data_IF_124157383581
#
_entry.id   IF_124157383581
#
_cell.length_a   1.000
_cell.length_b   1.000
_cell.length_c   1.000
_cell.angle_alpha   90.00
_cell.angle_beta   90.00
_cell.angle_gamma   90.00
#
_symmetry.space_group_name_H-M   'P 1'
#
loop_
_entity.id
_entity.type
_entity.pdbx_description
1 polymer ?
#
# COMPACT_ATOMS: atom_id res chain seq x y z
N UNK A 1 3.12 1.01 -20.01
CA UNK A 1 2.81 1.68 -19.02
C UNK A 1 2.70 3.07 -18.69
N UNK A 2 3.90 3.81 -18.59
CA UNK A 2 4.05 4.80 -18.20
C UNK A 2 3.18 6.08 -18.97
N UNK A 3 2.98 5.62 -20.60
CA UNK A 3 2.39 6.45 -21.21
C UNK A 3 0.82 6.66 -21.28
N UNK A 4 0.42 5.68 -20.42
CA UNK A 4 -1.04 5.59 -19.90
C UNK A 4 -1.26 5.94 -18.48
N UNK A 5 -0.13 6.19 -18.08
CA UNK A 5 -0.64 6.73 -16.53
C UNK A 5 -0.10 7.83 -16.65
N UNK A 6 -0.26 9.05 -17.74
CA UNK A 6 -0.44 10.27 -17.92
C UNK A 6 -0.34 11.29 -16.53
N UNK A 7 0.38 11.94 -15.71
CA UNK A 7 0.24 12.94 -14.72
C UNK A 7 0.00 11.98 -13.47
N UNK A 8 -0.16 10.64 -13.21
CA UNK A 8 -0.45 9.81 -12.30
C UNK A 8 0.55 9.27 -11.92
N UNK A 9 0.71 8.94 -9.98
CA UNK A 9 2.15 8.19 -9.96
C UNK A 9 1.55 6.36 -9.90
N UNK A 10 2.53 5.82 -10.35
CA UNK A 10 2.76 4.58 -11.08
C UNK A 10 3.14 3.40 -10.11
N UNK A 11 2.90 2.53 -9.36
CA UNK A 11 2.98 1.99 -8.75
C UNK A 11 3.56 0.10 -9.10
N UNK A 12 4.33 -0.06 -9.23
CA UNK A 12 4.82 -1.77 -10.03
C UNK A 12 4.88 -2.34 -8.61
N UNK A 13 3.92 -3.12 -8.82
CA UNK A 13 3.60 -4.16 -8.11
C UNK A 13 4.54 -5.43 -7.87
N UNK A 14 5.62 -5.72 -7.00
CA UNK A 14 6.48 -6.70 -6.63
C UNK A 14 6.67 -8.12 -5.94
N UNK A 15 5.21 -7.75 -4.81
CA UNK A 15 5.09 -8.81 -3.92
C UNK A 15 5.87 -10.59 -4.69
N UNK A 16 6.14 -11.52 -3.69
CA UNK A 16 6.23 -12.82 -3.72
C UNK A 16 7.14 -12.73 -5.09
N UNK A 17 8.68 -12.10 -4.50
CA UNK A 17 9.87 -12.06 -5.32
C UNK A 17 9.43 -11.31 -6.95
N UNK A 18 9.03 -10.43 -6.82
CA UNK A 18 8.49 -10.18 -7.96
C UNK A 18 7.27 -11.15 -8.86
N UNK A 19 6.66 -11.75 -8.60
CA UNK A 19 5.71 -12.59 -9.39
C UNK A 19 6.47 -13.73 -9.33
N UNK A 20 8.10 -14.12 -8.81
CA UNK A 20 8.86 -15.07 -9.27
C UNK A 20 10.12 -14.89 -10.21
N UNK A 21 10.19 -13.09 -10.84
CA UNK A 21 10.69 -12.74 -11.69
C UNK A 21 12.14 -12.50 -11.21
N UNK A 22 12.27 -12.70 -9.72
CA UNK A 22 13.15 -12.06 -8.61
C UNK A 22 13.00 -10.20 -8.56
N UNK A 23 13.43 -9.76 -6.76
CA UNK A 23 12.88 -8.86 -7.00
C UNK A 23 13.81 -7.12 -7.41
N UNK A 24 15.40 -7.96 -7.07
CA UNK A 24 16.34 -7.12 -7.61
C UNK A 24 16.10 -6.72 -9.18
N UNK A 25 15.79 -8.26 -9.94
CA UNK A 25 15.71 -8.07 -11.56
C UNK A 25 14.32 -6.58 -11.83
N UNK A 26 13.59 -7.00 -11.13
CA UNK A 26 12.15 -6.13 -10.77
C UNK A 26 12.62 -4.25 -10.57
N UNK A 27 13.76 -4.37 -9.57
CA UNK A 27 14.41 -3.31 -8.98
C UNK A 27 15.03 -2.01 -10.04
N UNK A 28 15.16 -3.10 -10.78
CA UNK A 28 16.11 -2.43 -12.44
C UNK A 28 14.76 -2.17 -13.49
N UNK A 29 14.55 -3.19 -13.70
CA UNK A 29 13.28 -3.37 -14.62
C UNK A 29 12.40 -2.03 -14.85
N UNK A 30 11.99 -1.68 -13.49
CA UNK A 30 10.91 -0.74 -13.26
C UNK A 30 11.38 0.89 -12.68
N UNK A 31 12.63 0.76 -12.97
CA UNK A 31 13.51 2.51 -12.44
C UNK A 31 12.24 3.40 -12.86
N UNK A 32 11.68 3.47 -13.78
CA UNK A 32 10.95 4.47 -14.27
C UNK A 32 9.24 4.64 -13.54
N UNK A 33 9.29 3.80 -12.55
CA UNK A 33 8.18 3.43 -11.85
C UNK A 33 7.89 5.08 -10.71
N UNK A 34 7.07 5.33 -10.28
CA UNK A 34 7.54 6.43 -8.94
C UNK A 34 7.22 5.35 -7.56
N UNK A 35 7.05 4.36 -7.44
CA UNK A 35 6.90 3.47 -5.92
C UNK A 35 7.01 1.90 -6.62
N UNK A 36 7.47 1.56 -6.01
CA UNK A 36 7.75 -0.06 -5.99
C UNK A 36 6.03 -0.40 -4.82
N UNK A 37 5.17 -1.78 -4.90
CA UNK A 37 4.42 -1.95 -4.13
C UNK A 37 4.45 -3.52 -3.37
N UNK A 38 4.27 -3.69 -2.25
CA UNK A 38 4.82 -5.51 -1.91
C UNK A 38 3.84 -5.62 -0.79
N UNK A 39 3.74 -6.98 -0.59
CA UNK A 39 3.16 -7.14 0.68
C UNK A 39 4.06 -7.22 2.25
N UNK A 40 5.31 -7.73 1.89
CA UNK A 40 6.47 -8.45 2.71
C UNK A 40 7.40 -6.85 3.30
N UNK A 41 7.99 -6.61 4.32
CA UNK A 41 8.47 -5.92 4.54
C UNK A 41 10.39 -6.56 4.31
N UNK A 42 10.71 -7.44 4.18
CA UNK A 42 12.08 -8.07 3.93
C UNK A 42 11.73 -7.44 2.36
N UNK A 43 10.74 -8.03 1.45
CA UNK A 43 11.33 -7.04 0.28
C UNK A 43 11.25 -6.01 -0.35
N UNK A 44 11.10 -4.89 1.22
CA UNK A 44 11.15 -3.57 0.68
C UNK A 44 12.66 -3.31 1.59
N UNK A 45 12.93 -4.23 2.63
CA UNK A 45 14.73 -3.84 2.68
C UNK A 45 15.42 -4.40 1.45
N UNK A 46 15.06 -5.30 0.50
CA UNK A 46 15.57 -6.15 -0.13
C UNK A 46 15.85 -4.89 -1.37
N UNK A 47 14.74 -4.16 -1.45
CA UNK A 47 14.26 -2.95 -2.58
C UNK A 47 15.66 -2.12 -2.01
N UNK A 48 15.75 -1.58 -0.89
CA UNK A 48 16.62 -0.84 -0.28
C UNK A 48 18.17 -1.26 -0.70
N UNK A 49 18.38 -2.13 -0.05
CA UNK A 49 19.65 -2.94 -0.40
C UNK A 49 20.02 -2.54 -2.22
N UNK A 50 19.15 -3.07 -2.71
CA UNK A 50 19.26 -2.80 -4.03
C UNK A 50 18.96 -0.73 -4.51
N UNK A 51 19.44 -0.29 -3.51
CA UNK A 51 19.42 1.61 -4.19
C UNK A 51 17.81 1.91 -4.48
N UNK A 52 16.82 1.14 -4.44
CA UNK A 52 15.72 1.76 -4.37
C UNK A 52 15.45 2.96 -3.57
N UNK A 53 15.60 4.24 -4.00
CA UNK A 53 15.33 5.85 -3.38
C UNK A 53 13.97 5.90 -3.10
N UNK A 54 12.72 5.58 -4.40
CA UNK A 54 11.93 6.30 -4.83
C UNK A 54 11.16 5.04 -3.40
N UNK A 55 9.16 6.19 -3.64
CA UNK A 55 8.47 4.92 -2.91
C UNK A 55 8.29 3.89 -2.35
N UNK A 56 7.76 3.30 -1.44
CA UNK A 56 7.88 1.60 -1.74
C UNK A 56 6.07 1.79 -0.63
N UNK A 57 5.27 0.96 -0.84
CA UNK A 57 4.06 0.69 -0.38
C UNK A 57 3.72 -0.51 0.40
N UNK A 58 3.12 -0.77 1.29
CA UNK A 58 2.96 -1.96 2.15
C UNK A 58 1.34 -2.54 1.80
N UNK A 59 1.31 -3.21 1.11
CA UNK A 59 -0.20 -3.36 0.68
C UNK A 59 -1.17 -4.23 1.70
N UNK A 60 -0.75 -4.71 2.15
CA UNK A 60 -1.60 -5.82 2.88
C UNK A 60 -1.38 -4.75 4.82
N UNK A 61 -0.50 -3.97 4.77
CA UNK A 61 -0.04 -3.23 6.01
C UNK A 61 0.48 -4.24 7.08
N UNK A 62 0.75 -3.48 8.52
CA UNK A 62 2.08 -3.94 9.46
C UNK A 62 1.06 -4.92 9.83
N UNK A 63 1.70 -6.02 10.88
CA UNK A 63 1.02 -6.77 11.62
C UNK A 63 1.30 -6.89 12.82
N UNK A 64 2.48 -6.24 13.54
CA UNK A 64 2.65 -6.06 15.00
C UNK A 64 3.67 -4.49 15.16
N UNK A 65 3.80 -4.45 16.15
CA UNK A 65 4.32 -3.01 16.78
C UNK A 65 6.26 -3.13 15.90
N UNK A 66 6.44 -4.14 15.71
CA UNK A 66 8.19 -4.35 16.05
C UNK A 66 8.22 -3.81 14.00
N UNK A 67 6.94 -3.93 13.29
CA UNK A 67 6.83 -3.50 11.90
C UNK A 67 6.80 -2.36 11.92
N UNK A 68 5.85 -1.19 12.92
CA UNK A 68 6.32 -0.12 12.86
C UNK A 68 7.46 0.48 12.76
N UNK A 69 8.28 0.00 13.56
CA UNK A 69 9.65 0.46 13.60
C UNK A 69 10.23 0.30 12.18
N UNK A 70 9.99 -1.23 11.91
CA UNK A 70 10.56 -0.61 10.47
C UNK A 70 10.25 -0.21 8.93
N UNK A 71 8.73 0.11 9.13
CA UNK A 71 8.44 0.67 8.58
C UNK A 71 8.72 2.61 8.28
N UNK A 72 9.03 2.82 9.33
CA UNK A 72 9.73 4.49 9.99
C UNK A 72 10.98 4.34 9.14
N UNK A 73 11.96 3.38 9.89
CA UNK A 73 13.05 3.05 9.54
C UNK A 73 13.34 2.97 7.93
N UNK A 74 12.76 1.90 7.23
CA UNK A 74 12.90 2.11 5.69
C UNK A 74 12.05 3.47 4.94
N UNK A 75 11.30 3.98 5.57
CA UNK A 75 10.54 5.14 5.08
C UNK A 75 9.59 4.19 3.97
N UNK A 76 8.76 3.19 4.27
CA UNK A 76 7.57 2.54 3.86
C UNK A 76 6.73 3.48 4.08
N UNK A 77 5.71 2.98 2.88
CA UNK A 77 4.54 4.09 3.08
C UNK A 77 3.05 2.50 3.14
N UNK A 78 2.37 2.53 3.91
CA UNK A 78 1.54 1.66 4.54
C UNK A 78 0.29 1.48 4.04
N UNK A 79 -0.63 0.28 3.98
CA UNK A 79 -2.35 0.31 4.12
C UNK A 79 -2.77 0.13 5.23
N UNK A 80 -4.06 0.86 5.42
CA UNK A 80 -4.34 0.97 6.33
C UNK A 80 -5.94 0.12 6.68
N UNK A 81 -6.63 -1.17 6.50
CA UNK A 81 -7.54 -1.77 6.44
C UNK A 81 -8.35 -2.22 7.45
N UNK A 82 -8.31 -1.99 8.81
CA UNK A 82 -8.69 -1.85 10.18
C UNK A 82 -8.54 -1.59 11.06
N UNK A 83 -9.74 -1.48 11.88
CA UNK A 83 -9.22 -0.59 13.37
C UNK A 83 -8.17 -0.83 14.25
N UNK A 84 -7.96 -2.41 14.56
CA UNK A 84 -6.76 -2.80 15.16
C UNK A 84 -5.41 -2.04 14.68
N UNK A 85 -4.81 -1.73 13.06
CA UNK A 85 -3.99 -1.02 13.25
C UNK A 85 -3.88 0.52 13.85
N UNK A 86 -4.84 1.04 13.29
CA UNK A 86 -4.89 2.68 13.84
C UNK A 86 -4.56 2.71 15.52
N UNK A 87 -5.38 1.39 16.39
CA UNK A 87 -4.87 1.26 17.81
C UNK A 87 -3.54 0.83 17.83
N UNK A 88 -2.98 0.06 17.02
CA UNK A 88 -1.07 -0.16 16.66
C UNK A 88 -0.78 1.32 16.82
N UNK A 89 -0.98 2.06 15.92
CA UNK A 89 -0.21 3.27 15.38
C UNK A 89 -0.37 4.39 16.77
N UNK A 90 -1.34 4.21 17.15
CA UNK A 90 -1.56 5.41 18.75
C UNK A 90 -1.29 4.92 19.97
N UNK A 91 -1.15 3.12 20.10
CA UNK A 91 -0.18 2.65 20.86
C UNK A 91 1.65 2.96 20.43
N UNK A 92 2.21 2.70 19.38
CA UNK A 92 3.22 2.93 19.54
C UNK A 92 3.99 4.39 18.99
N UNK A 93 3.22 5.68 19.28
CA UNK A 93 3.98 6.80 18.83
C UNK A 93 4.45 7.19 18.32
N UNK A 94 4.06 6.85 16.94
CA UNK A 94 4.84 6.97 15.72
C UNK A 94 5.11 8.76 15.43
N UNK A 95 6.53 8.93 14.66
CA UNK A 95 7.09 9.59 13.93
C UNK A 95 6.81 10.94 12.77
N UNK A 96 7.03 9.64 11.74
CA UNK A 96 6.52 9.84 10.28
C UNK A 96 5.85 8.54 9.73
N UNK A 97 4.89 8.44 9.83
CA UNK A 97 4.19 7.43 9.11
C UNK A 97 3.25 7.80 7.73
N UNK A 98 3.39 7.20 6.57
CA UNK A 98 2.54 7.71 5.85
C UNK A 98 2.18 6.41 5.38
N UNK A 99 0.43 6.77 5.59
CA UNK A 99 -0.61 5.40 4.66
C UNK A 99 -2.11 5.81 4.15
N UNK A 100 -2.61 5.06 3.74
CA UNK A 100 -3.34 4.45 2.84
C UNK A 100 -4.63 4.50 3.48
N UNK A 101 -5.65 4.59 2.98
CA UNK A 101 -6.85 4.05 3.23
C UNK A 101 -7.29 2.94 2.71
N UNK A 102 -7.34 1.89 3.00
CA UNK A 102 -8.09 1.19 2.11
C UNK A 102 -9.56 0.96 2.38
N UNK A 103 -10.56 0.99 1.30
CA UNK A 103 -11.26 1.08 0.81
C UNK A 103 -12.26 -0.62 0.47
N UNK A 104 -13.01 -1.23 1.03
CA UNK A 104 -13.59 -2.24 0.47
C UNK A 104 -14.68 -2.04 -0.55
N UNK A 105 -14.31 -1.96 -1.55
CA UNK A 105 -15.21 -1.93 -3.10
C UNK A 105 -16.28 -3.19 -3.47
N UNK A 106 -15.84 -4.05 -2.58
CA UNK A 106 -16.63 -5.10 -3.13
C UNK A 106 -15.72 -6.84 -3.29
N UNK A 107 -14.67 -6.73 -2.85
CA UNK A 107 -13.95 -7.55 -2.82
C UNK A 107 -14.01 -8.61 -1.92
N UNK A 108 -14.45 -7.75 -0.78
CA UNK A 108 -14.81 -8.80 0.34
C UNK A 108 -13.57 -9.11 1.38
N UNK A 109 -12.19 -8.27 1.06
CA UNK A 109 -11.20 -9.08 1.50
C UNK A 109 -10.48 -8.53 2.76
N UNK A 110 -10.16 -7.22 2.17
CA UNK A 110 -9.79 -6.50 3.58
C UNK A 110 -10.53 -4.76 2.84
N UNK A 111 -10.28 -4.06 3.91
CA UNK A 111 -10.33 -2.45 3.93
C UNK A 111 -12.02 -2.56 4.58
N UNK A 112 -12.00 -0.62 4.94
CA UNK A 112 -13.03 -0.61 5.32
C UNK A 112 -14.43 -0.26 4.62
N UNK A 113 -15.78 0.07 5.32
CA UNK A 113 -16.68 -0.21 4.23
C UNK A 113 -16.28 1.48 3.91
N UNK A 114 -17.08 1.71 2.70
CA UNK A 114 -17.58 3.34 2.11
C UNK A 114 -17.77 4.50 2.99
N UNK A 115 -19.14 3.82 3.87
CA UNK A 115 -19.41 4.45 5.01
C UNK A 115 -18.41 5.27 6.19
N UNK A 116 -17.57 4.16 6.21
CA UNK A 116 -16.07 4.08 7.47
C UNK A 116 -15.51 5.36 6.84
N UNK A 117 -15.37 5.38 5.56
CA UNK A 117 -13.78 6.09 5.48
C UNK A 117 -13.40 7.80 6.01
N UNK A 118 -14.72 8.47 6.28
CA UNK A 118 -14.58 9.51 7.07
C UNK A 118 -14.33 9.22 8.27
N UNK A 119 -14.89 8.52 9.25
CA UNK A 119 -14.66 8.08 10.64
C UNK A 119 -13.23 8.01 11.05
N UNK A 120 -12.40 6.67 9.43
CA UNK A 120 -11.26 6.54 9.36
C UNK A 120 -10.09 6.92 9.46
N UNK A 121 -10.79 8.23 8.43
CA UNK A 121 -9.75 9.18 8.40
C UNK A 121 -9.65 10.17 9.44
N UNK A 122 -10.61 11.09 9.98
CA UNK A 122 -10.53 12.03 11.30
C UNK A 122 -9.81 10.99 11.98
N UNK A 123 -9.81 9.72 12.51
CA UNK A 123 -9.37 8.91 13.66
C UNK A 123 -7.36 8.99 13.27
N UNK A 124 -7.36 8.73 11.88
CA UNK A 124 -5.87 8.50 11.61
C UNK A 124 -5.39 9.70 11.27
N UNK A 125 -5.54 10.85 10.86
CA UNK A 125 -5.46 12.28 11.26
C UNK A 125 -5.31 12.74 12.71
N UNK A 126 -5.59 12.43 13.34
CA UNK A 126 -5.84 12.83 14.88
C UNK A 126 -4.38 12.08 15.98
N UNK A 127 -3.67 11.25 15.04
CA UNK A 127 -2.35 10.21 15.95
C UNK A 127 -1.42 11.29 15.59
N UNK A 128 -0.76 12.21 16.07
CA UNK A 128 0.61 12.81 15.62
C UNK A 128 1.44 11.42 15.09
N UNK A 129 2.23 12.16 13.93
CA UNK A 129 3.12 11.56 13.31
C UNK A 129 2.33 10.18 12.01
N UNK A 130 1.09 10.53 11.74
CA UNK A 130 0.52 9.85 11.26
C UNK A 130 -0.09 10.54 10.03
N UNK A 131 0.11 10.39 8.48
CA UNK A 131 -0.10 10.96 7.93
C UNK A 131 -0.96 10.28 6.40
N UNK A 132 -2.31 10.94 6.40
CA UNK A 132 -3.35 10.14 5.50
C UNK A 132 -2.89 10.65 3.62
N UNK A 133 -2.24 9.68 3.08
CA UNK A 133 -1.78 10.46 1.66
C UNK A 133 -2.84 10.17 0.74
N UNK A 134 -3.71 9.12 0.49
CA UNK A 134 -4.74 8.33 -0.85
C UNK A 134 -5.56 7.39 -0.02
N UNK A 135 -6.28 7.11 -0.69
CA UNK A 135 -7.67 6.33 -0.34
C UNK A 135 -7.16 5.01 -1.99
N UNK A 136 -7.28 3.71 -1.51
CA UNK A 136 -6.76 2.93 -2.28
C UNK A 136 -7.91 1.41 -2.27
N UNK A 137 -8.47 1.44 -3.64
CA UNK A 137 -9.26 -0.63 -3.37
C UNK A 137 -8.60 -1.26 -4.81
N UNK A 138 -9.04 -2.34 -4.37
CA UNK A 138 -8.78 -3.28 -5.19
C UNK A 138 -10.26 -3.64 -6.40
N UNK A 139 -10.02 -3.54 -7.54
CA UNK A 139 -11.80 -3.80 -8.46
C UNK A 139 -11.26 -5.12 -8.77
N UNK A 140 -11.78 -6.16 -8.12
CA UNK A 140 -12.00 -7.63 -8.06
C UNK A 140 -12.62 -8.25 -9.79
N UNK A 141 -13.35 -7.45 -10.53
CA UNK A 141 -14.28 -7.42 -11.88
C UNK A 141 -13.77 -6.83 -12.89
N UNK A 142 -12.19 -6.35 -12.66
CA UNK A 142 -12.16 -5.24 -14.22
C UNK A 142 -11.62 -5.66 -15.03
N UNK A 143 -12.07 -7.03 -15.54
CA UNK A 143 -11.89 -7.89 -17.13
C UNK A 143 -13.50 -7.89 -17.61
N UNK A 144 -13.82 -7.34 -18.62
CA UNK A 144 -14.65 -7.39 -19.44
C UNK A 144 -15.09 -8.62 -19.17
N UNK A 145 -14.43 -9.48 -19.54
CA UNK A 145 -14.59 -10.90 -19.98
C UNK A 145 -15.23 -11.40 -18.68
N UNK A 146 -15.41 -11.45 -17.61
CA UNK A 146 -15.34 -12.70 -16.74
C UNK A 146 -17.18 -12.37 -16.52
N UNK A 147 -17.61 -11.55 -16.31
CA UNK A 147 -19.20 -11.50 -16.30
C UNK A 147 -19.82 -11.09 -17.02
N UNK A 148 -19.30 -11.19 -18.69
CA UNK A 148 -20.36 -10.57 -19.72
C UNK A 148 -20.47 -9.43 -19.82
N UNK A 149 -21.44 -8.81 -19.80
CA UNK A 149 -22.36 -7.22 -20.15
C UNK A 149 -22.25 -6.70 -18.92
N UNK A 150 -22.12 -6.98 -17.50
CA UNK A 150 -22.22 -5.81 -16.28
C UNK A 150 -20.86 -5.30 -16.27
N UNK A 151 -21.20 -3.84 -16.22
CA UNK A 151 -20.24 -3.25 -15.73
C UNK A 151 -19.33 -3.65 -14.80
N UNK A 152 -18.12 -3.49 -14.94
CA UNK A 152 -17.23 -3.48 -13.97
C UNK A 152 -17.28 -2.38 -12.34
N UNK A 153 -17.15 -3.28 -11.16
CA UNK A 153 -17.82 -2.47 -10.31
C UNK A 153 -16.69 -2.37 -9.41
#
# INVERSE_FOLDING_TARGET
>A
MRSKAEGRTLWAVVKANAYGHGLENAVTAFADADGLATIDLCDAELARRCRWQKRILLLEGFFDASDIERLESLKVETVIHSFWQIDLLRKAGVKDVRCHIKVNSGMNRLGFLPVEVNAVYDELTSIPGVRVMDVVTHFANAEPTYFGDRPAT
#
